data_IF_565058009054
#
_entry.id   IF_565058009054
#
_cell.length_a   1.000
_cell.length_b   1.000
_cell.length_c   1.000
_cell.angle_alpha   90.00
_cell.angle_beta   90.00
_cell.angle_gamma   90.00
#
_symmetry.space_group_name_H-M   'P 1'
#
loop_
_entity.id
_entity.type
_entity.pdbx_description
1 polymer ?
#
# COMPACT_ATOMS: atom_id res chain seq x y z
N UNK A 1 14.50 8.29 2.65
CA UNK A 1 13.50 8.54 3.56
C UNK A 1 13.78 8.96 4.88
N UNK A 2 13.12 9.97 5.74
CA UNK A 2 13.48 9.72 6.88
C UNK A 2 12.40 9.19 7.41
N UNK A 3 12.50 8.36 8.69
CA UNK A 3 11.91 8.26 9.62
C UNK A 3 11.43 8.92 10.81
N UNK A 4 10.40 9.51 11.22
CA UNK A 4 9.52 10.25 11.92
C UNK A 4 8.97 9.57 13.26
N UNK A 5 9.83 10.07 14.39
CA UNK A 5 9.07 9.37 15.62
C UNK A 5 7.69 9.72 16.35
N UNK A 6 7.15 9.15 16.26
CA UNK A 6 5.82 9.31 16.62
C UNK A 6 5.29 8.19 17.76
N UNK A 7 4.95 8.58 19.26
CA UNK A 7 4.85 7.49 20.36
C UNK A 7 3.30 6.97 20.28
N UNK A 8 2.47 7.74 19.85
CA UNK A 8 1.01 7.06 19.32
C UNK A 8 1.50 6.34 18.26
N UNK A 9 2.13 5.96 17.50
CA UNK A 9 2.56 5.11 16.58
C UNK A 9 2.22 3.71 17.16
N UNK A 10 3.99 4.07 18.09
CA UNK A 10 4.64 3.06 18.87
C UNK A 10 3.80 2.15 20.07
N UNK A 11 2.24 3.07 20.37
CA UNK A 11 1.88 2.36 21.00
C UNK A 11 0.68 1.58 20.53
N UNK A 12 0.26 1.68 18.92
CA UNK A 12 -0.25 1.18 17.98
C UNK A 12 0.60 0.17 17.45
N UNK A 13 1.74 0.10 17.59
CA UNK A 13 2.52 -0.86 16.90
C UNK A 13 2.80 -1.98 17.81
N UNK A 14 2.31 -1.74 19.20
CA UNK A 14 2.25 -2.65 20.26
C UNK A 14 0.92 -3.63 20.59
N UNK A 15 0.16 -2.99 19.33
CA UNK A 15 -1.09 -3.60 19.35
C UNK A 15 -1.54 -4.37 18.44
N UNK A 16 -0.59 -4.25 17.22
CA UNK A 16 -0.76 -4.44 16.27
C UNK A 16 -0.01 -6.19 15.77
N UNK A 17 -0.03 -6.78 16.85
CA UNK A 17 0.48 -7.63 17.08
C UNK A 17 -0.39 -9.00 17.26
N UNK A 18 -0.93 -9.85 16.45
CA UNK A 18 -1.96 -10.69 16.90
C UNK A 18 -1.08 -12.51 16.79
N UNK A 19 -1.09 -12.97 17.68
CA UNK A 19 -0.65 -14.62 17.30
C UNK A 19 -2.18 -15.55 17.79
N UNK A 20 -2.40 -16.01 16.84
CA UNK A 20 -3.49 -17.45 17.03
C UNK A 20 -2.85 -18.49 16.90
N UNK A 21 -3.14 -19.67 17.60
CA UNK A 21 -2.18 -20.90 17.64
C UNK A 21 -1.19 -21.36 16.70
N UNK A 22 -1.96 -20.89 15.32
CA UNK A 22 -0.79 -21.08 14.11
C UNK A 22 -0.78 -20.59 13.05
N UNK A 23 -0.86 -19.21 13.57
CA UNK A 23 -0.59 -18.27 12.86
C UNK A 23 -0.41 -16.54 13.64
N UNK A 24 0.71 -16.13 12.88
CA UNK A 24 1.08 -14.81 13.66
C UNK A 24 1.06 -13.32 12.44
N UNK A 25 0.20 -12.78 12.74
CA UNK A 25 -0.23 -11.78 12.05
C UNK A 25 1.05 -10.19 12.92
N UNK A 26 1.72 -9.90 12.21
CA UNK A 26 2.51 -8.58 12.44
C UNK A 26 2.28 -7.68 11.68
N UNK A 27 1.72 -6.70 11.91
CA UNK A 27 1.87 -5.32 11.73
C UNK A 27 2.53 -4.08 12.03
N UNK A 28 2.52 -2.94 11.64
CA UNK A 28 3.30 -2.37 11.80
C UNK A 28 3.15 -0.57 10.89
N UNK A 29 3.24 0.24 11.56
CA UNK A 29 2.78 1.85 11.25
C UNK A 29 4.13 2.35 11.63
N UNK A 30 4.09 3.85 10.58
CA UNK A 30 5.41 4.41 11.00
C UNK A 30 4.81 5.60 9.61
N UNK A 31 5.76 6.95 10.17
CA UNK A 31 5.49 8.04 9.21
C UNK A 31 6.97 8.28 8.60
N UNK A 32 6.80 8.39 7.21
CA UNK A 32 8.44 9.22 7.20
C UNK A 32 8.05 10.87 6.54
N UNK A 33 8.92 11.70 6.32
CA UNK A 33 9.06 12.57 5.51
C UNK A 33 9.66 12.75 4.18
N UNK A 34 8.89 13.23 3.42
CA UNK A 34 8.85 12.79 1.35
C UNK A 34 10.14 14.24 1.20
N UNK A 35 11.29 14.05 2.09
CA UNK A 35 12.27 15.64 1.63
C UNK A 35 13.41 14.53 0.90
N UNK A 36 13.41 15.42 -0.63
CA UNK A 36 14.32 15.58 -1.69
C UNK A 36 15.24 16.27 -1.02
N UNK A 37 16.39 15.41 -0.05
CA UNK A 37 17.41 16.12 0.13
C UNK A 37 18.65 14.78 0.02
N UNK A 38 19.88 15.49 -0.53
CA UNK A 38 21.01 14.92 -0.30
C UNK A 38 21.17 13.76 -1.32
N UNK A 39 21.43 12.33 -0.71
CA UNK A 39 21.68 11.51 -1.90
C UNK A 39 20.02 10.85 -2.54
N UNK A 40 18.84 11.22 -1.75
CA UNK A 40 17.76 10.82 -2.36
C UNK A 40 17.35 12.15 -3.91
N UNK A 41 17.88 12.80 -3.90
CA UNK A 41 18.33 14.01 -4.94
C UNK A 41 18.77 13.00 -5.87
N UNK A 42 20.39 12.26 -5.82
CA UNK A 42 21.11 11.77 -6.54
C UNK A 42 20.41 10.44 -7.14
N UNK A 43 19.53 9.90 -5.91
CA UNK A 43 18.93 8.70 -6.55
C UNK A 43 17.63 8.80 -7.44
N UNK A 44 16.63 9.83 -7.47
CA UNK A 44 15.95 10.25 -8.09
C UNK A 44 16.21 10.46 -9.80
N UNK A 45 17.22 10.98 -9.34
CA UNK A 45 17.76 11.50 -10.80
C UNK A 45 18.15 9.81 -12.03
N UNK A 46 18.55 9.12 -10.96
CA UNK A 46 18.94 8.24 -11.37
C UNK A 46 17.93 7.01 -11.91
N UNK A 47 16.84 7.26 -11.27
CA UNK A 47 15.60 6.58 -11.04
C UNK A 47 15.21 6.87 -12.15
N UNK A 48 15.25 8.33 -12.67
CA UNK A 48 14.39 8.91 -13.86
C UNK A 48 15.13 8.39 -15.14
N UNK A 49 16.46 8.32 -15.11
CA UNK A 49 17.24 7.84 -16.17
C UNK A 49 16.57 6.71 -16.81
N UNK A 50 15.94 5.79 -16.35
CA UNK A 50 14.76 4.86 -17.30
C UNK A 50 13.92 4.76 -17.73
N UNK A 51 13.82 6.60 -17.97
CA UNK A 51 12.60 6.73 -19.02
C UNK A 51 12.94 8.78 -18.82
N UNK A 52 11.41 9.30 -19.03
CA UNK A 52 11.10 10.52 -19.49
C UNK A 52 10.92 11.31 -17.77
N UNK A 53 11.09 12.64 -17.54
CA UNK A 53 10.57 12.78 -16.04
C UNK A 53 9.20 13.48 -16.25
N UNK A 54 8.82 13.79 -17.00
CA UNK A 54 7.41 13.88 -17.53
C UNK A 54 6.62 13.01 -17.85
N UNK A 55 6.94 11.69 -17.83
CA UNK A 55 6.00 10.60 -18.30
C UNK A 55 5.27 10.13 -17.06
N UNK A 56 3.87 10.38 -17.18
CA UNK A 56 3.44 9.57 -15.89
C UNK A 56 3.57 7.96 -16.01
N UNK A 57 3.36 7.34 -14.93
CA UNK A 57 3.82 6.36 -14.93
C UNK A 57 2.50 5.62 -14.62
N UNK A 58 1.95 4.27 -15.45
CA UNK A 58 0.53 3.29 -15.20
C UNK A 58 1.00 2.62 -14.26
N UNK A 59 -0.51 2.48 -13.72
CA UNK A 59 -0.39 1.54 -12.03
C UNK A 59 -1.30 0.16 -12.60
N UNK A 60 -0.93 -0.53 -11.89
CA UNK A 60 -2.12 -2.01 -11.61
C UNK A 60 -3.08 -1.51 -11.50
N UNK A 61 -4.35 -1.83 -12.42
CA UNK A 61 -5.66 -1.85 -11.61
C UNK A 61 -5.94 -2.07 -10.07
N UNK A 62 -7.04 -1.18 -9.34
CA UNK A 62 -6.75 -1.65 -8.26
C UNK A 62 -7.79 -3.59 -7.53
N UNK A 63 -7.10 -3.93 -7.30
CA UNK A 63 -7.29 -5.56 -6.70
C UNK A 63 -9.05 -4.96 -6.10
N UNK A 64 -9.87 -5.24 -6.79
CA UNK A 64 -11.30 -5.43 -6.63
C UNK A 64 -11.72 -6.84 -7.03
N UNK A 65 -11.10 -7.64 -7.05
CA UNK A 65 -10.99 -9.44 -7.17
C UNK A 65 -11.47 -9.66 -5.78
N UNK A 66 -12.85 -9.74 -5.41
CA UNK A 66 -13.18 -10.12 -4.09
C UNK A 66 -14.42 -10.33 -4.05
N UNK A 67 -15.40 -8.73 -4.70
CA UNK A 67 -16.65 -8.62 -4.30
C UNK A 67 -16.89 -8.28 -5.97
N UNK A 68 -17.66 -9.13 -6.49
CA UNK A 68 -18.65 -8.95 -7.91
C UNK A 68 -19.90 -8.50 -7.64
N UNK A 69 -19.87 -7.33 -7.57
CA UNK A 69 -21.09 -6.41 -7.97
C UNK A 69 -21.74 -6.78 -9.55
N UNK A 70 -22.59 -7.25 -9.61
CA UNK A 70 -23.47 -8.01 -10.89
C UNK A 70 -23.62 -6.45 -11.44
N UNK A 71 -22.47 -6.98 -13.28
CA UNK A 71 -22.80 -5.80 -14.16
C UNK A 71 -23.80 -6.14 -15.08
N UNK A 72 -24.26 -5.40 -14.27
CA UNK A 72 -26.00 -5.56 -15.14
C UNK A 72 -26.32 -4.54 -15.72
N UNK A 73 -25.95 -3.96 -17.23
CA UNK A 73 -26.41 -2.82 -17.94
C UNK A 73 -25.83 -0.96 -17.56
N UNK A 74 -25.00 -0.90 -18.81
CA UNK A 74 -25.21 -0.20 -19.61
C UNK A 74 -24.83 -0.37 -21.28
N UNK A 75 -25.26 -0.55 -21.97
CA UNK A 75 -25.01 -0.75 -23.40
C UNK A 75 -24.78 0.21 -23.97
N UNK A 76 -24.53 1.09 -24.29
CA UNK A 76 -24.11 2.36 -25.51
C UNK A 76 -23.21 2.29 -26.22
N UNK A 77 -23.38 1.59 -27.33
CA UNK A 77 -22.47 2.52 -28.80
C UNK A 77 -21.08 3.55 -29.10
N UNK A 78 -20.69 2.34 -29.12
CA UNK A 78 -19.63 2.70 -30.66
C UNK A 78 -18.65 4.13 -29.73
N UNK A 79 -17.23 3.95 -29.69
CA UNK A 79 -15.94 4.48 -30.24
C UNK A 79 -14.88 3.91 -30.14
N UNK A 80 -13.84 3.74 -30.57
CA UNK A 80 -13.02 2.62 -30.44
C UNK A 80 -12.15 3.15 -29.37
N UNK A 81 -11.44 2.59 -28.32
CA UNK A 81 -10.16 2.33 -27.91
C UNK A 81 -9.99 3.72 -26.34
N UNK A 82 -10.77 3.30 -25.47
CA UNK A 82 -10.00 3.22 -24.29
C UNK A 82 -10.13 2.30 -23.45
N UNK A 83 -9.73 1.20 -23.31
CA UNK A 83 -9.51 0.17 -21.47
C UNK A 83 -10.05 0.58 -20.72
N UNK A 84 -10.18 0.00 -19.36
CA UNK A 84 -10.22 1.07 -18.05
C UNK A 84 -8.49 1.75 -17.87
N UNK A 85 -8.95 2.60 -17.76
CA UNK A 85 -7.88 3.81 -17.37
C UNK A 85 -6.68 2.71 -16.29
N UNK A 86 -5.80 2.78 -16.95
CA UNK A 86 -4.62 2.62 -15.70
C UNK A 86 -4.55 3.46 -14.86
N UNK A 87 -4.65 3.40 -14.16
CA UNK A 87 -4.60 5.11 -13.19
C UNK A 87 -2.95 4.97 -12.97
N UNK A 88 -2.77 6.56 -13.32
CA UNK A 88 -1.40 6.99 -13.56
C UNK A 88 -0.92 7.93 -12.18
N UNK A 89 0.52 7.89 -11.97
CA UNK A 89 1.47 8.30 -10.86
C UNK A 89 2.01 9.07 -11.69
N UNK A 90 2.48 9.98 -10.79
CA UNK A 90 4.27 10.86 -10.99
C UNK A 90 5.37 9.69 -10.97
N UNK A 91 6.28 10.25 -11.67
CA UNK A 91 7.69 9.34 -10.98
C UNK A 91 7.57 10.37 -9.96
N UNK A 92 7.45 11.26 -9.20
CA UNK A 92 8.01 11.75 -8.39
C UNK A 92 7.52 10.48 -6.68
N UNK A 93 6.08 10.59 -7.20
CA UNK A 93 5.13 9.88 -6.11
C UNK A 93 5.55 8.22 -6.35
N UNK A 94 6.27 7.71 -7.34
CA UNK A 94 6.72 6.22 -7.53
C UNK A 94 7.80 6.16 -6.58
N UNK A 95 8.88 6.78 -7.37
CA UNK A 95 10.29 6.65 -6.12
C UNK A 95 9.89 7.05 -4.77
N UNK A 96 9.06 7.80 -4.34
CA UNK A 96 8.46 7.67 -2.80
C UNK A 96 7.86 7.16 -2.07
N UNK A 97 7.19 6.37 -2.95
CA UNK A 97 6.51 4.63 -2.39
C UNK A 97 8.21 3.96 -2.24
N UNK A 98 8.51 3.70 -3.33
CA UNK A 98 9.90 2.80 -3.17
C UNK A 98 10.73 3.23 -2.31
N UNK A 99 11.26 4.18 -2.28
CA UNK A 99 12.10 4.54 -1.27
C UNK A 99 11.36 4.43 0.17
N UNK A 100 10.34 4.90 0.48
CA UNK A 100 9.32 4.62 1.81
C UNK A 100 9.75 2.85 1.53
N UNK A 101 9.48 1.98 0.90
CA UNK A 101 9.24 0.50 1.34
C UNK A 101 10.44 0.29 1.44
N UNK A 102 12.02 0.86 0.81
CA UNK A 102 13.29 0.09 0.91
C UNK A 102 13.74 0.45 2.67
N UNK A 103 13.39 1.84 3.10
CA UNK A 103 13.36 2.25 4.38
C UNK A 103 12.52 1.47 5.63
N UNK A 104 11.61 1.29 5.45
CA UNK A 104 10.77 0.24 6.25
C UNK A 104 11.47 -1.22 6.05
N UNK A 105 11.54 -1.38 5.30
CA UNK A 105 12.30 -3.20 5.12
C UNK A 105 14.08 -3.62 5.19
N UNK A 106 14.53 -2.40 4.84
CA UNK A 106 16.27 -2.89 5.04
C UNK A 106 16.24 -3.20 6.14
N UNK A 107 17.30 -4.29 6.20
CA UNK A 107 18.36 -4.57 5.40
C UNK A 107 17.76 -6.08 4.40
N UNK A 108 16.89 -6.54 5.00
CA UNK A 108 15.89 -7.99 4.62
C UNK A 108 15.21 -7.80 2.93
N UNK A 109 15.37 -6.68 2.70
CA UNK A 109 14.26 -6.85 1.01
C UNK A 109 15.13 -5.49 0.57
N UNK A 110 14.64 -5.30 -0.72
CA UNK A 110 15.38 -4.58 -2.00
C UNK A 110 14.03 -4.34 -2.77
N UNK A 111 13.52 -3.03 -3.22
CA UNK A 111 12.70 -2.74 -3.80
C UNK A 111 12.88 -1.90 -4.91
N UNK A 112 14.55 -1.37 -5.05
CA UNK A 112 15.07 -0.95 -6.16
C UNK A 112 14.18 -0.99 -7.69
N UNK A 113 14.18 -2.33 -7.82
CA UNK A 113 13.65 -2.58 -9.09
C UNK A 113 11.90 -2.93 -9.14
N UNK A 114 11.03 -2.51 -8.57
CA UNK A 114 9.74 -2.18 -8.67
C UNK A 114 9.27 -1.11 -9.40
N UNK A 115 8.16 -0.93 -9.90
CA UNK A 115 8.03 -0.33 -11.33
C UNK A 115 6.53 -0.57 -10.97
N UNK A 116 5.84 0.75 -11.27
CA UNK A 116 4.07 1.10 -11.07
C UNK A 116 3.43 -0.18 -11.45
N UNK A 117 3.62 -0.83 -12.29
CA UNK A 117 2.75 -1.80 -11.61
C UNK A 117 2.46 -2.60 -11.01
N UNK A 118 3.36 -3.17 -10.08
CA UNK A 118 3.61 -3.36 -8.79
C UNK A 118 2.87 -2.41 -7.71
N UNK A 119 2.33 -1.46 -7.67
CA UNK A 119 1.41 -0.60 -7.36
C UNK A 119 -0.07 -0.34 -7.95
N UNK A 120 -1.21 -0.10 -6.98
CA UNK A 120 -2.39 0.50 -7.35
C UNK A 120 -2.77 1.74 -6.37
N UNK A 121 -3.58 2.39 -7.57
CA UNK A 121 -4.35 3.32 -6.21
C UNK A 121 -5.59 3.11 -5.50
N UNK A 122 -5.66 3.43 -4.54
CA UNK A 122 -6.60 2.97 -4.06
C UNK A 122 -8.03 3.93 -4.27
N UNK A 123 -9.47 3.57 -3.85
CA UNK A 123 -10.79 4.53 -4.94
C UNK A 123 -10.85 5.33 -3.87
N UNK A 124 -10.32 4.81 -2.15
CA UNK A 124 -10.61 5.77 -1.24
C UNK A 124 -10.02 5.53 0.14
N UNK A 125 -9.90 6.18 1.15
CA UNK A 125 -9.84 6.11 2.49
C UNK A 125 -10.86 5.46 2.98
N UNK A 126 -11.89 5.30 2.65
CA UNK A 126 -12.90 4.66 3.46
C UNK A 126 -13.06 2.60 2.99
N UNK A 127 -12.22 2.70 1.64
CA UNK A 127 -12.71 1.67 1.07
C UNK A 127 -11.35 0.99 1.23
N UNK A 128 -9.99 1.48 1.72
CA UNK A 128 -8.99 0.75 2.49
C UNK A 128 -9.21 0.45 3.74
N UNK A 129 -9.73 1.50 4.47
CA UNK A 129 -10.27 1.39 6.04
C UNK A 129 -11.24 0.31 5.93
N UNK A 130 -12.18 -0.64 5.09
CA UNK A 130 -13.01 -1.32 5.41
C UNK A 130 -11.80 -2.43 4.82
N UNK A 131 -10.88 -2.75 4.10
CA UNK A 131 -10.32 -3.73 3.93
C UNK A 131 -9.60 -4.32 4.99
N UNK A 132 -9.13 -3.23 5.99
CA UNK A 132 -8.23 -3.49 7.28
C UNK A 132 -9.10 -4.25 8.41
N UNK A 133 -10.41 -3.14 8.45
CA UNK A 133 -11.16 -3.06 9.76
C UNK A 133 -11.88 -4.88 9.44
N UNK A 134 -12.62 -4.79 8.73
CA UNK A 134 -13.14 -6.59 9.03
C UNK A 134 -12.37 -8.07 9.11
N UNK A 135 -10.97 -7.78 8.25
CA UNK A 135 -10.30 -8.76 8.51
C UNK A 135 -9.82 -8.77 10.22
N UNK A 136 -9.30 -7.57 10.39
CA UNK A 136 -8.21 -7.49 12.04
C UNK A 136 -9.64 -7.72 13.12
N UNK A 137 -10.79 -7.12 12.61
CA UNK A 137 -12.19 -7.30 13.77
C UNK A 137 -12.33 -8.93 14.03
N UNK A 138 -12.62 -9.81 13.48
CA UNK A 138 -12.82 -10.73 12.98
C UNK A 138 -11.68 -11.48 13.72
N UNK A 139 -9.80 -11.30 13.67
CA UNK A 139 -9.23 -11.80 14.50
C UNK A 139 -9.03 -11.57 15.89
N UNK A 140 -9.32 -10.37 15.98
CA UNK A 140 -9.41 -9.26 17.19
C UNK A 140 -10.50 -10.06 18.32
N UNK A 141 -11.60 -10.09 17.32
CA UNK A 141 -13.14 -11.07 18.35
C UNK A 141 -12.70 -12.31 18.76
N UNK A 142 -12.00 -13.46 17.54
CA UNK A 142 -11.68 -14.39 17.74
C UNK A 142 -10.65 -14.74 18.94
N UNK A 143 -9.17 -14.03 19.22
CA UNK A 143 -8.33 -13.87 20.33
C UNK A 143 -9.09 -13.28 21.67
N UNK A 144 -10.15 -12.62 21.63
CA UNK A 144 -10.63 -12.11 22.87
C UNK A 144 -11.61 -13.73 23.22
N UNK A 145 -12.19 -14.28 22.63
CA UNK A 145 -12.85 -15.71 22.81
C UNK A 145 -11.94 -16.96 22.92
N UNK A 146 -11.05 -16.76 23.01
CA UNK A 146 -9.83 -17.65 23.48
C UNK A 146 -9.30 -17.24 24.28
N UNK A 147 -9.75 -16.41 25.02
CA UNK A 147 -9.09 -15.90 26.18
C UNK A 147 -9.97 -15.33 27.74
N UNK A 148 -10.92 -15.62 27.22
CA UNK A 148 -12.06 -15.64 28.15
C UNK A 148 -11.74 -17.37 28.95
N UNK A 149 -11.80 -16.94 30.29
CA UNK A 149 -11.47 -18.54 30.95
C UNK A 149 -12.63 -19.80 30.55
N UNK A 150 -12.35 -20.76 30.52
CA UNK A 150 -13.37 -22.06 30.53
C UNK A 150 -13.76 -22.31 31.95
N UNK A 151 -15.44 -21.84 32.68
CA UNK A 151 -16.08 -22.17 33.59
C UNK A 151 -15.58 -23.62 33.94
#
# INVERSE_FOLDING_TARGET
MKLLENSSFEAINTLLTIETGDCKIIGRIESYSCKMAGEDKQMFKQFCQEGLPHVLEALSPPQTAGVSPNKLSHSQSGDEGEGPLSDKCSRKTLFYLIATLNESFRPDYDFSRTKGHDFSREPSVNWVGMMFYNPWQKVWNHQSWMSTPSD
#
